data_IF_774407006001
#
_entry.id   IF_774407006001
#
_cell.length_a   1.000
_cell.length_b   1.000
_cell.length_c   1.000
_cell.angle_alpha   90.00
_cell.angle_beta   90.00
_cell.angle_gamma   90.00
#
_symmetry.space_group_name_H-M   'P 1'
#
loop_
_entity.id
_entity.type
_entity.pdbx_description
1 polymer ?
#
# COMPACT_ATOMS: atom_id res chain seq x y z
N UNK A 1 5.72 2.10 -20.10
CA UNK A 1 5.30 2.93 -19.22
C UNK A 1 4.45 2.18 -18.20
N UNK A 2 3.40 1.06 -19.02
CA UNK A 2 1.96 0.37 -18.79
C UNK A 2 2.97 -0.98 -17.73
N UNK A 3 3.96 -1.55 -18.26
CA UNK A 3 5.07 -2.31 -17.72
C UNK A 3 5.52 -2.06 -16.16
N UNK A 4 6.35 -0.62 -16.19
CA UNK A 4 6.59 -0.17 -14.85
C UNK A 4 5.67 -0.08 -13.65
N UNK A 5 4.39 0.28 -14.20
CA UNK A 5 3.43 0.69 -13.67
C UNK A 5 3.29 -1.07 -12.95
N UNK A 6 2.73 -1.40 -13.56
CA UNK A 6 2.62 -3.03 -13.04
C UNK A 6 3.56 -3.90 -12.90
N UNK A 7 4.71 -3.63 -12.63
CA UNK A 7 5.73 -4.47 -11.77
C UNK A 7 5.60 -3.61 -10.62
N UNK A 8 5.73 -2.34 -10.67
CA UNK A 8 5.73 -1.70 -9.44
C UNK A 8 4.53 -2.17 -8.67
N UNK A 9 3.43 -2.66 -9.10
CA UNK A 9 2.18 -2.81 -8.16
C UNK A 9 2.66 -4.19 -7.74
N UNK A 10 3.12 -4.92 -8.88
CA UNK A 10 3.67 -6.39 -8.16
C UNK A 10 4.52 -7.29 -7.52
N UNK A 11 5.49 -5.46 -7.47
CA UNK A 11 6.23 -5.75 -5.66
C UNK A 11 6.02 -5.24 -4.88
N UNK A 12 5.28 -4.61 -4.78
CA UNK A 12 4.19 -4.08 -3.10
C UNK A 12 3.84 -5.33 -2.72
N UNK A 13 2.66 -6.41 -3.78
CA UNK A 13 2.11 -7.31 -3.02
C UNK A 13 2.62 -8.25 -3.18
N UNK A 14 4.13 -8.90 -3.73
CA UNK A 14 4.51 -10.27 -3.95
C UNK A 14 5.92 -10.74 -3.60
N UNK A 15 5.81 -9.60 -2.35
CA UNK A 15 7.27 -9.02 -1.50
C UNK A 15 6.96 -9.60 -0.37
N UNK A 16 6.35 -10.55 -0.19
CA UNK A 16 6.06 -10.80 1.59
C UNK A 16 6.94 -11.87 2.15
N UNK A 17 7.43 -11.86 3.61
CA UNK A 17 8.28 -12.86 4.41
C UNK A 17 7.34 -13.71 5.08
N UNK A 18 6.88 -14.77 4.63
CA UNK A 18 6.47 -15.95 5.96
C UNK A 18 7.24 -16.58 6.71
N UNK A 19 7.18 -16.74 7.54
CA UNK A 19 5.60 -16.67 8.00
C UNK A 19 5.17 -15.46 9.23
N UNK A 20 6.14 -14.19 9.00
CA UNK A 20 5.80 -12.74 9.23
C UNK A 20 3.72 -12.26 8.79
N UNK A 21 3.29 -11.47 9.75
CA UNK A 21 2.10 -10.93 9.22
C UNK A 21 2.33 -10.03 7.48
N UNK A 22 1.46 -10.18 6.67
CA UNK A 22 1.38 -9.41 5.52
C UNK A 22 1.46 -7.57 5.81
N UNK A 23 2.72 -7.41 5.17
CA UNK A 23 2.61 -6.22 4.90
C UNK A 23 3.25 -5.24 3.66
N UNK A 24 2.63 -4.07 3.07
CA UNK A 24 3.39 -3.82 2.43
C UNK A 24 4.49 -2.77 2.48
N UNK A 25 5.70 -3.11 1.71
CA UNK A 25 7.21 -2.73 2.44
C UNK A 25 6.82 -1.11 2.29
N UNK A 26 7.48 -0.58 2.91
CA UNK A 26 7.44 1.14 2.85
C UNK A 26 8.36 2.26 1.84
N UNK A 27 9.82 1.11 1.39
CA UNK A 27 10.03 1.78 0.46
C UNK A 27 9.40 1.48 -1.13
N UNK A 28 8.43 -0.12 -1.10
CA UNK A 28 7.95 -0.01 -2.80
C UNK A 28 7.04 0.76 -3.20
N UNK A 29 6.06 1.08 -1.61
CA UNK A 29 4.85 1.77 -1.90
C UNK A 29 5.50 3.21 -2.83
N UNK A 30 6.72 3.84 -2.46
CA UNK A 30 7.30 5.01 -3.28
C UNK A 30 7.42 4.50 -4.58
N UNK A 31 7.87 3.34 -5.24
CA UNK A 31 8.07 3.19 -6.65
C UNK A 31 7.14 3.02 -7.21
N UNK A 32 5.83 2.89 -6.67
CA UNK A 32 4.11 2.72 -7.31
C UNK A 32 3.75 3.90 -7.15
N UNK A 33 3.82 5.02 -5.85
CA UNK A 33 2.86 6.16 -5.89
C UNK A 33 3.59 6.99 -6.85
N UNK A 34 4.87 6.93 -7.20
CA UNK A 34 5.73 7.92 -8.04
C UNK A 34 5.29 7.80 -9.57
N UNK A 35 4.67 6.15 -9.91
CA UNK A 35 4.27 5.93 -11.11
C UNK A 35 3.60 6.28 -12.10
N UNK A 36 2.22 7.06 -10.71
CA UNK A 36 1.17 7.53 -11.57
C UNK A 36 0.97 8.92 -12.20
N UNK A 37 2.25 9.68 -11.92
CA UNK A 37 3.04 10.49 -12.71
C UNK A 37 3.22 10.49 -14.31
N UNK A 38 3.94 9.23 -14.77
CA UNK A 38 4.34 9.18 -15.52
C UNK A 38 3.39 9.16 -16.97
N UNK A 39 2.24 8.91 -16.87
CA UNK A 39 1.36 8.91 -18.29
C UNK A 39 1.12 10.58 -18.95
N UNK A 40 1.46 11.24 -17.51
CA UNK A 40 0.84 13.12 -17.91
C UNK A 40 2.40 13.15 -17.46
N UNK A 41 3.51 12.95 -17.11
CA UNK A 41 4.79 13.53 -17.76
C UNK A 41 4.95 12.81 -19.14
N UNK A 42 4.38 12.07 -20.02
CA UNK A 42 4.70 11.06 -21.21
C UNK A 42 4.05 12.37 -22.34
N UNK A 43 2.64 12.91 -21.64
CA UNK A 43 2.06 13.41 -22.54
C UNK A 43 2.42 15.04 -22.64
N UNK A 44 2.93 15.26 -21.93
CA UNK A 44 3.53 17.14 -22.00
C UNK A 44 4.30 17.08 -23.36
N UNK A 45 3.66 18.43 -23.59
CA UNK A 45 3.96 19.23 -25.20
C UNK A 45 5.23 19.19 -25.46
N UNK A 46 5.52 20.10 -24.17
CA UNK A 46 7.02 20.84 -24.08
C UNK A 46 8.27 20.16 -23.68
N UNK A 47 7.73 18.61 -23.18
CA UNK A 47 8.32 18.03 -22.84
C UNK A 47 9.51 17.05 -24.27
N UNK A 48 10.46 17.43 -24.68
CA UNK A 48 11.04 16.78 -26.27
C UNK A 48 11.21 15.00 -25.66
N UNK A 49 11.14 14.07 -26.88
CA UNK A 49 11.26 12.65 -27.04
C UNK A 49 12.28 12.19 -25.91
N UNK A 50 13.61 12.72 -26.50
CA UNK A 50 14.78 12.34 -25.64
C UNK A 50 14.58 12.25 -24.40
N UNK A 51 13.94 13.49 -23.76
CA UNK A 51 14.15 13.74 -22.01
C UNK A 51 13.04 12.67 -21.44
N UNK A 52 11.77 12.19 -22.53
CA UNK A 52 10.28 11.50 -22.05
C UNK A 52 10.97 10.32 -21.92
N UNK A 53 12.19 9.74 -22.97
CA UNK A 53 12.81 8.42 -22.75
C UNK A 53 14.03 8.25 -21.31
N UNK A 54 14.68 9.45 -21.35
CA UNK A 54 15.33 9.48 -20.13
C UNK A 54 14.61 9.50 -19.11
N UNK A 55 13.36 9.86 -18.63
CA UNK A 55 12.94 10.41 -17.35
C UNK A 55 11.83 8.32 -17.42
N UNK A 56 11.80 8.07 -18.29
CA UNK A 56 11.25 6.53 -18.01
C UNK A 56 12.53 5.90 -17.47
N UNK A 57 13.36 5.69 -18.58
CA UNK A 57 15.05 4.83 -18.21
C UNK A 57 15.30 5.35 -16.56
N UNK A 58 15.34 6.12 -16.47
CA UNK A 58 15.91 6.75 -14.47
C UNK A 58 15.17 5.99 -13.90
N UNK A 59 13.95 6.57 -14.24
CA UNK A 59 12.17 5.47 -13.34
C UNK A 59 12.84 4.01 -13.42
N UNK A 60 12.77 3.18 -14.33
CA UNK A 60 13.13 1.91 -14.03
C UNK A 60 14.30 1.79 -13.96
N UNK A 61 15.53 2.40 -13.84
CA UNK A 61 16.55 2.03 -12.69
C UNK A 61 16.58 2.15 -11.75
N UNK A 62 16.18 3.09 -11.41
CA UNK A 62 15.69 3.54 -10.27
C UNK A 62 15.00 2.50 -8.87
N UNK A 63 13.81 1.77 -10.15
CA UNK A 63 13.02 0.96 -9.18
C UNK A 63 13.71 -0.12 -9.14
N UNK A 64 14.71 -0.61 -9.90
CA UNK A 64 15.29 -1.96 -9.94
C UNK A 64 16.41 -1.88 -8.95
N UNK A 65 17.26 -0.82 -8.77
CA UNK A 65 18.07 -0.08 -7.64
C UNK A 65 17.50 -0.17 -6.15
N UNK A 66 16.31 0.58 -5.92
CA UNK A 66 14.97 0.31 -4.85
C UNK A 66 14.90 -1.22 -4.11
N UNK A 67 14.59 -2.15 -5.34
CA UNK A 67 14.12 -3.33 -5.27
C UNK A 67 15.75 -4.46 -4.70
N UNK A 68 16.45 -4.17 -5.28
CA UNK A 68 17.73 -4.74 -4.90
C UNK A 68 18.36 -4.12 -3.28
N UNK A 69 18.41 -2.60 -3.10
CA UNK A 69 18.22 -2.15 -2.13
C UNK A 69 17.88 -2.55 -0.62
N UNK A 70 16.57 -3.31 -0.81
CA UNK A 70 15.71 -4.07 -0.06
C UNK A 70 16.38 -5.65 0.03
N UNK A 71 17.45 -5.87 -0.26
CA UNK A 71 17.68 -7.63 -0.30
C UNK A 71 17.11 -8.26 -1.22
N UNK A 72 16.43 -7.93 -2.69
CA UNK A 72 15.90 -8.52 -3.60
C UNK A 72 15.56 -9.44 -2.97
N UNK A 73 14.02 -9.27 -2.43
CA UNK A 73 13.20 -10.44 -1.75
C UNK A 73 12.62 -11.24 -2.99
N UNK A 74 12.29 -12.62 -2.66
CA UNK A 74 11.47 -13.48 -3.21
C UNK A 74 10.49 -12.43 -4.09
N UNK A 75 10.07 -12.71 -5.14
CA UNK A 75 8.70 -12.34 -5.08
C UNK A 75 7.81 -13.48 -6.05
N UNK A 76 6.70 -13.91 -5.10
CA UNK A 76 6.18 -14.90 -4.88
C UNK A 76 4.64 -14.38 -5.52
N UNK A 77 3.76 -14.73 -6.74
CA UNK A 77 2.42 -14.59 -7.18
C UNK A 77 1.32 -14.78 -5.91
N UNK A 78 1.75 -16.31 -5.71
CA UNK A 78 0.97 -16.85 -4.50
C UNK A 78 0.49 -15.71 -3.37
N UNK A 79 1.41 -15.25 -2.63
CA UNK A 79 1.25 -13.84 -1.91
C UNK A 79 -0.04 -12.90 -2.03
N UNK A 80 -0.21 -12.54 -3.28
CA UNK A 80 -1.15 -11.97 -3.94
C UNK A 80 -2.61 -12.69 -3.94
N UNK A 81 -2.76 -14.11 -4.89
CA UNK A 81 -4.00 -15.11 -5.19
C UNK A 81 -4.40 -15.39 -3.77
N UNK A 82 -3.23 -15.65 -2.88
CA UNK A 82 -3.98 -16.63 -1.74
C UNK A 82 -4.15 -15.58 -0.53
N UNK A 83 -4.39 -14.72 -0.46
CA UNK A 83 -4.43 -13.07 0.25
C UNK A 83 -6.18 -13.31 0.82
N UNK A 84 -6.55 -13.20 1.77
CA UNK A 84 -7.78 -13.42 2.32
C UNK A 84 -7.78 -12.11 2.83
N UNK A 85 -8.93 -11.09 1.99
CA UNK A 85 -9.26 -9.99 2.75
C UNK A 85 -9.79 -9.96 3.95
N UNK A 86 -9.92 -8.88 4.97
CA UNK A 86 -10.48 -9.21 5.98
C UNK A 86 -12.14 -8.48 5.85
N UNK A 87 -12.23 -7.96 4.59
CA UNK A 87 -13.74 -7.08 4.31
C UNK A 87 -13.71 -7.71 2.70
N UNK A 88 -13.92 -9.10 2.50
CA UNK A 88 -14.17 -9.36 0.95
C UNK A 88 -15.42 -9.25 0.33
N UNK A 89 -15.68 -9.15 -0.79
CA UNK A 89 -16.57 -8.42 -1.58
C UNK A 89 -16.81 -7.14 -1.76
N UNK A 90 -16.15 -6.14 -1.32
CA UNK A 90 -15.86 -4.58 -1.29
C UNK A 90 -15.09 -4.19 -2.19
N UNK A 91 -15.33 -3.06 -2.62
CA UNK A 91 -14.53 -2.62 -4.12
C UNK A 91 -13.64 -1.00 -3.56
N UNK A 92 -13.63 -1.11 -5.06
CA UNK A 92 -12.34 0.50 -4.94
C UNK A 92 -13.12 1.63 -3.95
N UNK A 93 -14.07 1.61 -4.65
CA UNK A 93 -14.97 3.05 -3.56
C UNK A 93 -15.17 2.73 -2.28
N UNK A 94 -15.58 1.31 -1.84
CA UNK A 94 -15.38 1.64 -0.04
C UNK A 94 -13.90 0.94 0.37
N UNK A 95 -12.62 0.78 -0.59
CA UNK A 95 -11.23 1.35 0.01
C UNK A 95 -10.98 2.50 0.68
N UNK A 96 -11.82 3.30 -0.94
CA UNK A 96 -11.14 4.79 -1.05
C UNK A 96 -11.97 5.74 0.45
N UNK A 97 -13.62 4.94 0.19
CA UNK A 97 -14.07 5.90 1.86
C UNK A 97 -13.18 4.98 2.81
N UNK A 98 -12.90 3.85 3.10
CA UNK A 98 -12.28 3.01 4.35
C UNK A 98 -10.69 4.51 4.78
N UNK A 99 -10.08 4.39 3.49
CA UNK A 99 -9.00 5.20 3.66
C UNK A 99 -9.15 6.69 4.10
N UNK A 100 -10.08 7.22 3.60
CA UNK A 100 -10.44 8.68 3.72
C UNK A 100 -11.07 9.03 5.08
N UNK A 101 -11.67 7.98 5.73
CA UNK A 101 -11.60 8.11 7.48
C UNK A 101 -10.86 7.59 8.15
N UNK A 102 -9.41 6.85 7.63
CA UNK A 102 -8.42 6.45 8.74
C UNK A 102 -7.58 8.06 8.53
N UNK A 103 -6.73 7.98 9.38
CA UNK A 103 -5.77 8.99 9.81
C UNK A 103 -4.55 8.45 9.35
N UNK A 104 -4.36 8.31 7.79
CA UNK A 104 -3.14 8.17 7.68
C UNK A 104 -2.12 9.10 7.53
N UNK A 105 -0.62 9.16 7.49
CA UNK A 105 0.05 10.25 6.90
C UNK A 105 0.02 10.37 5.65
N UNK A 106 -0.95 9.67 4.47
CA UNK A 106 -1.21 9.76 3.17
C UNK A 106 -0.48 8.68 2.42
N UNK A 107 0.36 7.91 2.72
CA UNK A 107 0.79 6.70 2.32
C UNK A 107 0.01 5.52 1.76
N UNK A 108 -0.89 5.40 2.25
CA UNK A 108 -2.29 4.22 1.52
C UNK A 108 -2.87 5.14 1.12
N UNK A 109 -3.29 6.24 1.24
CA UNK A 109 -4.28 6.66 0.12
C UNK A 109 -3.79 7.27 -0.99
N UNK A 110 -2.13 7.55 -1.45
CA UNK A 110 -1.55 7.84 -2.67
C UNK A 110 -1.32 6.06 -2.99
N UNK A 111 -1.24 5.32 -2.66
CA UNK A 111 -0.77 3.87 -3.26
C UNK A 111 -2.08 3.27 -3.34
N UNK A 112 -3.52 3.63 -3.06
CA UNK A 112 -4.58 3.00 -3.48
C UNK A 112 -5.33 3.86 -4.81
N UNK A 113 -4.58 5.17 -4.73
CA UNK A 113 -4.75 5.77 -5.70
C UNK A 113 -4.17 4.90 -7.17
N UNK A 114 -3.08 4.94 -6.61
CA UNK A 114 -1.52 4.58 -7.91
C UNK A 114 -1.86 3.11 -8.21
N UNK A 115 -2.79 2.43 -7.29
CA UNK A 115 -2.92 0.62 -8.01
C UNK A 115 -4.62 1.03 -8.86
N UNK A 116 -5.35 1.88 -8.08
CA UNK A 116 -6.61 2.06 -9.25
C UNK A 116 -6.43 2.33 -10.47
N UNK A 117 -5.38 3.32 -10.56
CA UNK A 117 -4.87 4.13 -11.73
C UNK A 117 -4.33 2.89 -12.54
N UNK A 118 -3.14 2.25 -11.88
CA UNK A 118 -2.70 0.91 -12.46
C UNK A 118 -3.19 -0.15 -13.23
N UNK A 119 -4.60 -0.09 -12.45
CA UNK A 119 -5.33 -1.29 -12.88
C UNK A 119 -6.34 -0.71 -14.34
N UNK A 120 -6.29 0.86 -14.33
CA UNK A 120 -7.44 1.75 -15.58
C UNK A 120 -5.94 1.29 -16.61
N UNK A 121 -5.30 2.20 -16.69
CA UNK A 121 -3.82 2.58 -17.33
C UNK A 121 -3.76 0.97 -17.82
N UNK A 122 -3.47 -0.15 -17.08
CA UNK A 122 -2.41 -0.98 -17.77
C UNK A 122 -4.05 -1.74 -18.59
N UNK A 123 -5.11 -1.82 -18.03
CA UNK A 123 -5.96 -2.24 -19.22
C UNK A 123 -6.34 -1.93 -20.72
N UNK A 124 -5.37 -0.70 -21.13
CA UNK A 124 -6.01 -1.07 -22.03
C UNK A 124 -4.85 -1.38 -22.82
N UNK A 125 -3.66 -2.42 -22.70
CA UNK A 125 -2.55 -3.05 -23.29
C UNK A 125 -3.40 -4.09 -23.64
N UNK A 126 -2.49 -4.94 -24.58
CA UNK A 126 -2.96 -6.44 -24.56
C UNK A 126 -1.42 -7.38 -24.03
N UNK A 127 -2.15 -7.57 -22.50
CA UNK A 127 -2.01 -7.96 -21.31
C UNK A 127 -2.23 -9.51 -21.28
N UNK A 128 -1.54 -10.02 -22.23
CA UNK A 128 -1.71 -11.94 -22.95
C UNK A 128 -0.45 -12.13 -22.05
N UNK A 129 1.06 -11.52 -21.53
CA UNK A 129 1.79 -12.15 -21.57
C UNK A 129 2.17 -11.44 -20.10
N UNK A 130 1.97 -12.71 -18.93
CA UNK A 130 1.99 -12.61 -17.56
C UNK A 130 3.34 -12.54 -17.04
N UNK A 131 4.84 -12.76 -18.09
CA UNK A 131 6.09 -12.40 -17.17
C UNK A 131 5.91 -11.01 -17.41
N UNK A 132 5.36 -10.21 -18.46
CA UNK A 132 5.76 -9.01 -18.75
C UNK A 132 4.67 -7.94 -18.15
N UNK A 133 3.45 -8.73 -17.82
CA UNK A 133 2.37 -7.80 -17.15
C UNK A 133 1.64 -8.56 -15.77
N UNK A 134 2.34 -8.85 -14.71
CA UNK A 134 1.93 -9.68 -13.92
C UNK A 134 0.76 -9.85 -12.99
N UNK A 135 0.05 -8.33 -12.55
CA UNK A 135 -0.93 -7.46 -12.53
C UNK A 135 -1.88 -7.67 -13.30
N UNK A 136 -3.16 -8.44 -13.08
CA UNK A 136 -3.92 -8.56 -13.85
C UNK A 136 -5.64 -8.44 -13.23
N UNK A 137 -6.40 -7.95 -13.98
CA UNK A 137 -8.01 -8.47 -13.23
C UNK A 137 -7.68 -7.72 -11.78
N UNK A 138 -8.54 -8.67 -10.59
CA UNK A 138 -8.63 -8.44 -9.46
C UNK A 138 -7.38 -8.27 -8.57
N UNK A 139 -6.19 -8.71 -8.78
CA UNK A 139 -5.24 -8.83 -8.24
C UNK A 139 -4.63 -7.39 -8.14
N UNK A 140 -5.24 -6.44 -8.37
CA UNK A 140 -4.69 -5.16 -8.34
C UNK A 140 -5.46 -4.78 -7.15
N UNK A 141 -6.84 -5.11 -7.04
CA UNK A 141 -7.64 -4.78 -6.11
C UNK A 141 -7.55 -5.29 -4.43
N UNK A 142 -7.14 -6.75 -4.92
CA UNK A 142 -6.67 -7.82 -3.60
C UNK A 142 -5.32 -7.19 -3.22
N UNK A 143 -4.20 -6.51 -3.61
CA UNK A 143 -2.93 -6.25 -2.99
C UNK A 143 -3.53 -4.31 -2.26
N UNK A 144 -4.67 -3.85 -3.10
CA UNK A 144 -5.37 -2.65 -2.45
C UNK A 144 -5.76 -3.25 -0.77
N UNK A 145 -6.68 -4.26 -0.95
CA UNK A 145 -7.15 -5.13 0.34
C UNK A 145 -5.91 -4.95 1.68
N UNK A 146 -4.92 -5.69 0.97
CA UNK A 146 -3.83 -6.36 1.66
C UNK A 146 -3.00 -4.75 2.38
N UNK A 147 -3.16 -3.69 1.66
CA UNK A 147 -2.58 -2.34 1.68
C UNK A 147 -3.62 -1.94 3.04
N UNK A 148 -4.53 -1.80 3.01
CA UNK A 148 -5.72 -1.53 3.93
C UNK A 148 -5.68 -2.20 5.15
N UNK A 149 -6.17 -3.44 4.72
CA UNK A 149 -6.10 -4.43 5.95
C UNK A 149 -4.89 -4.13 6.67
N UNK A 150 -4.03 -3.66 6.46
CA UNK A 150 -2.57 -4.27 7.53
C UNK A 150 -1.82 -2.79 7.91
N UNK A 151 -2.90 -1.63 7.57
CA UNK A 151 -2.53 -0.48 7.98
C UNK A 151 -3.60 0.24 8.59
N UNK A 152 -4.90 -0.09 8.17
CA UNK A 152 -5.77 0.40 8.94
C UNK A 152 -5.73 -0.18 10.54
N UNK A 153 -5.40 0.82 11.59
CA UNK A 153 -5.74 0.27 12.73
C UNK A 153 -7.12 -0.29 12.86
N UNK A 154 -7.61 -1.20 12.87
CA UNK A 154 -9.18 -1.97 13.40
C UNK A 154 -9.52 -0.76 14.21
N UNK A 155 -10.70 -0.38 14.74
CA UNK A 155 -11.26 0.54 15.36
C UNK A 155 -11.28 0.29 16.86
N UNK A 156 -10.55 0.06 17.78
CA UNK A 156 -10.40 -0.44 19.23
C UNK A 156 -11.84 -0.29 19.58
N UNK A 157 -12.52 -0.85 19.64
CA UNK A 157 -13.92 -0.98 20.28
C UNK A 157 -13.99 0.01 21.42
N UNK A 158 -14.54 1.20 20.94
CA UNK A 158 -14.74 2.21 22.18
C UNK A 158 -15.21 1.65 23.74
N UNK A 159 -15.70 0.22 23.48
CA UNK A 159 -15.81 -0.32 24.62
C UNK A 159 -14.96 -1.19 25.67
N UNK A 160 -13.42 -1.11 25.20
CA UNK A 160 -11.98 -1.42 25.53
C UNK A 160 -11.34 -0.90 26.36
N UNK A 161 -11.88 0.32 26.07
CA UNK A 161 -11.22 1.34 27.74
C UNK A 161 -12.55 1.89 28.54
N UNK A 162 -13.48 0.63 28.70
CA UNK A 162 -14.11 0.72 29.67
C UNK A 162 -13.03 -0.36 31.10
N UNK A 163 -12.42 -0.41 30.98
CA UNK A 163 -11.26 -0.57 32.03
C UNK A 163 -11.79 0.42 33.29
N UNK A 164 -12.39 0.22 34.04
CA UNK A 164 -12.84 1.28 35.22
C UNK A 164 -11.52 0.87 35.65
N UNK A 165 -10.57 2.17 35.79
CA UNK A 165 -9.37 2.38 36.70
C UNK A 165 -10.39 2.62 38.42
N UNK A 166 -9.57 1.95 39.39
CA UNK A 166 -10.34 2.05 40.11
C UNK A 166 -10.25 3.02 40.72
N UNK A 167 -11.68 4.78 40.93
CA UNK A 167 -10.78 5.46 41.86
C UNK A 167 -10.20 5.07 43.05
N UNK A 168 -9.47 5.25 43.13
CA UNK A 168 -9.20 4.93 44.45
C UNK A 168 -9.85 6.48 45.47
N UNK A 169 -10.55 5.48 46.52
CA UNK A 169 -10.98 6.26 47.44
C UNK A 169 -10.14 6.89 48.45
N UNK A 170 -10.12 8.12 48.46
CA UNK A 170 -9.09 8.86 49.18
C UNK A 170 -10.20 8.55 50.55
N UNK A 171 -9.86 7.69 51.41
CA UNK A 171 -10.22 7.46 53.01
C UNK A 171 -8.65 6.86 53.81
N UNK A 172 -7.84 7.89 53.54
CA UNK A 172 -6.85 7.55 54.44
C UNK A 172 -7.24 8.22 55.52
N UNK A 173 -7.07 7.44 56.86
CA UNK A 173 -7.55 8.10 58.41
C UNK A 173 -5.80 8.91 58.55
N UNK A 174 -6.32 10.13 58.99
CA UNK A 174 -4.98 11.10 59.06
C UNK A 174 -4.79 10.57 60.63
N UNK A 175 -3.69 9.55 60.93
CA UNK A 175 -2.90 9.86 61.76
C UNK A 175 -2.53 11.46 62.67
N UNK A 176 -2.79 11.58 63.42
CA UNK A 176 -1.69 12.42 64.45
C UNK A 176 -0.76 11.94 65.14
N UNK A 177 0.27 12.08 65.08
CA UNK A 177 0.82 11.91 65.79
C UNK A 177 1.35 13.27 66.63
N UNK A 178 0.94 13.38 68.00
CA UNK A 178 1.09 14.38 69.23
C UNK A 178 2.49 13.82 69.63
N UNK A 179 3.07 14.91 69.97
CA UNK A 179 4.34 15.12 70.49
C UNK A 179 5.38 15.34 69.65
#
# INVERSE_FOLDING_TARGET
TAEMINVNAFFCGATQYPPKEYKIDFFFIHNLNCSIFFPCFLSQKWLGMENKIRLLEWKGRFDIVAYAARGSPRLDIKEIIDYKPKRPGTGWVDLFQRCHNFDDDSHVTKFLRALAHGSQFCQAYDINDSHRFPMKGDLWLQVAHMAMDTTEKEPIAKNRCNFIIPRFSSSAPVHRRDA
#
